data_IF_907897364545
#
_entry.id   IF_907897364545
#
_cell.length_a   1.000
_cell.length_b   1.000
_cell.length_c   1.000
_cell.angle_alpha   90.00
_cell.angle_beta   90.00
_cell.angle_gamma   90.00
#
_symmetry.space_group_name_H-M   'P 1'
#
loop_
_entity.id
_entity.type
_entity.pdbx_description
1 polymer ?
#
# COMPACT_ATOMS: atom_id res chain seq x y z
N UNK A 1 29.80 20.46 38.96
CA UNK A 1 29.22 19.73 38.06
C UNK A 1 29.22 19.91 36.98
N UNK A 2 29.70 18.97 36.38
CA UNK A 2 29.98 19.16 34.78
C UNK A 2 29.11 18.63 34.01
N UNK A 3 28.45 19.48 33.19
CA UNK A 3 26.78 18.99 32.61
C UNK A 3 27.31 18.11 31.77
N UNK A 4 26.71 16.54 31.63
CA UNK A 4 26.57 15.42 30.83
C UNK A 4 25.98 16.11 29.17
N UNK A 5 27.18 16.25 28.12
CA UNK A 5 26.82 16.53 27.04
C UNK A 5 26.39 14.93 26.32
N UNK A 6 24.92 14.77 26.35
CA UNK A 6 24.08 13.90 25.77
C UNK A 6 25.03 13.95 23.74
N UNK A 7 25.83 13.24 23.73
CA UNK A 7 26.41 12.50 22.40
C UNK A 7 25.05 12.43 21.54
N UNK A 8 25.58 13.41 20.48
CA UNK A 8 24.31 13.04 19.35
C UNK A 8 24.41 11.62 19.02
N UNK A 9 23.07 11.05 18.89
CA UNK A 9 22.77 9.58 19.02
C UNK A 9 23.24 9.03 17.50
N UNK A 10 24.27 8.15 17.55
CA UNK A 10 24.25 7.31 16.41
C UNK A 10 22.95 7.08 15.21
N UNK A 11 23.66 7.95 14.56
CA UNK A 11 22.53 7.51 13.22
C UNK A 11 22.27 6.47 13.07
N UNK A 12 20.63 6.33 12.75
CA UNK A 12 20.40 5.13 12.25
C UNK A 12 21.09 3.96 10.87
N UNK A 13 21.44 3.04 11.08
CA UNK A 13 22.25 2.37 9.51
C UNK A 13 21.13 2.31 8.96
N UNK A 14 21.44 2.47 7.30
CA UNK A 14 21.36 2.81 6.34
C UNK A 14 19.87 3.98 6.32
N UNK A 15 20.17 4.93 6.72
CA UNK A 15 19.66 6.16 6.48
C UNK A 15 19.04 6.86 4.54
N UNK A 16 19.61 6.24 3.90
CA UNK A 16 19.42 6.64 2.47
C UNK A 16 18.10 5.81 1.73
N UNK A 17 18.37 4.16 2.83
CA UNK A 17 17.46 3.21 1.87
C UNK A 17 16.11 3.55 2.64
N UNK A 18 15.92 3.76 3.93
CA UNK A 18 14.75 4.32 4.49
C UNK A 18 14.44 5.61 3.87
N UNK A 19 15.20 6.33 3.76
CA UNK A 19 14.79 7.85 3.07
C UNK A 19 14.02 7.29 1.82
N UNK A 20 14.34 6.41 1.00
CA UNK A 20 14.02 5.82 -0.39
C UNK A 20 12.89 5.09 -0.66
N UNK A 21 12.90 4.70 0.47
CA UNK A 21 11.45 3.87 0.71
C UNK A 21 10.16 4.70 1.08
N UNK A 22 10.15 5.16 2.07
CA UNK A 22 9.65 6.19 2.56
C UNK A 22 9.44 6.91 1.46
N UNK A 23 9.69 7.67 0.35
CA UNK A 23 9.67 7.97 -0.66
C UNK A 23 9.35 7.52 -2.23
N UNK A 24 9.30 6.18 -2.12
CA UNK A 24 8.83 5.51 -2.91
C UNK A 24 7.45 5.27 -2.70
N UNK A 25 6.95 5.21 -1.06
CA UNK A 25 5.72 4.94 -0.84
C UNK A 25 4.92 6.16 -0.64
N UNK A 26 5.51 7.25 -0.58
CA UNK A 26 4.49 8.48 -0.71
C UNK A 26 4.83 8.95 -2.56
N UNK A 27 5.23 8.98 -3.44
CA UNK A 27 5.10 8.97 -4.56
C UNK A 27 4.42 8.10 -4.95
N UNK A 28 3.89 6.68 -4.50
CA UNK A 28 3.45 5.65 -5.59
C UNK A 28 1.65 6.17 -4.51
N UNK A 29 1.67 6.51 -3.27
CA UNK A 29 0.41 7.14 -2.61
C UNK A 29 -0.17 8.29 -3.45
N UNK A 30 0.01 9.14 -3.55
CA UNK A 30 0.32 10.20 -4.75
C UNK A 30 -0.29 10.23 -5.62
N UNK A 31 0.52 9.30 -6.92
CA UNK A 31 0.02 8.93 -7.67
C UNK A 31 -1.61 8.22 -8.23
N UNK A 32 -1.40 7.35 -7.13
CA UNK A 32 -2.79 7.06 -7.12
C UNK A 32 -3.88 7.71 -6.59
N UNK A 33 -3.81 8.67 -5.57
CA UNK A 33 -4.67 9.62 -5.27
C UNK A 33 -4.75 10.51 -6.61
N UNK A 34 -4.60 10.97 -6.95
CA UNK A 34 -4.15 11.92 -8.56
C UNK A 34 -4.95 10.88 -9.54
N UNK A 35 -4.64 9.69 -9.79
CA UNK A 35 -5.59 9.13 -10.72
C UNK A 35 -6.66 8.87 -10.90
N UNK A 36 -7.49 8.77 -9.60
CA UNK A 36 -8.82 8.40 -9.12
C UNK A 36 -9.34 10.11 -9.24
N UNK A 37 -8.66 11.55 -9.25
CA UNK A 37 -9.66 12.10 -8.99
C UNK A 37 -9.91 13.04 -10.15
N UNK A 38 -9.74 12.49 -11.51
CA UNK A 38 -10.37 12.62 -12.61
C UNK A 38 -12.13 12.57 -12.87
N UNK A 39 -13.09 13.70 -12.46
CA UNK A 39 -14.47 13.60 -12.30
C UNK A 39 -14.84 11.91 -13.46
N UNK A 40 -15.48 11.61 -13.26
CA UNK A 40 -16.62 10.43 -13.92
C UNK A 40 -17.58 11.84 -14.87
N UNK A 41 -17.18 12.69 -15.73
CA UNK A 41 -18.15 13.04 -16.28
C UNK A 41 -18.80 12.66 -17.68
N UNK A 42 -20.52 11.95 -17.93
CA UNK A 42 -20.71 11.39 -18.82
C UNK A 42 -21.34 12.14 -19.72
N UNK A 43 -20.18 11.99 -20.99
CA UNK A 43 -21.31 12.09 -22.51
C UNK A 43 -21.06 14.05 -22.83
N UNK A 44 -20.14 14.17 -23.74
CA UNK A 44 -20.91 14.74 -25.09
C UNK A 44 -19.81 15.00 -26.46
N UNK A 45 -20.13 14.43 -27.60
CA UNK A 45 -19.44 14.28 -28.77
C UNK A 45 -18.98 15.78 -28.81
N UNK A 46 -18.36 16.00 -30.12
CA UNK A 46 -17.85 16.51 -30.97
C UNK A 46 -16.55 16.89 -32.03
N UNK A 47 -16.19 16.73 -32.96
CA UNK A 47 -15.08 16.65 -33.75
C UNK A 47 -14.40 17.50 -33.99
N UNK A 48 -12.95 17.74 -34.12
CA UNK A 48 -12.45 18.29 -34.36
C UNK A 48 -10.41 18.11 -34.82
N UNK A 49 -10.11 18.00 -35.92
CA UNK A 49 -8.88 17.72 -36.29
C UNK A 49 -7.77 19.08 -36.21
N UNK A 50 -6.39 18.75 -34.98
CA UNK A 50 -5.39 19.78 -35.60
C UNK A 50 -4.47 19.50 -34.77
N UNK A 51 -3.54 19.28 -35.37
CA UNK A 51 -1.63 18.74 -35.28
C UNK A 51 -1.53 18.93 -33.82
N UNK A 52 -1.52 18.03 -33.20
CA UNK A 52 -0.74 17.85 -31.80
C UNK A 52 0.43 16.83 -31.61
N UNK A 53 2.01 18.08 -31.16
CA UNK A 53 2.60 17.95 -30.69
C UNK A 53 2.91 16.96 -29.60
N UNK A 54 3.38 16.42 -29.30
CA UNK A 54 3.88 15.21 -28.46
C UNK A 54 2.95 15.29 -26.91
N UNK A 55 2.44 14.24 -26.85
CA UNK A 55 1.37 15.16 -25.65
C UNK A 55 1.89 13.84 -24.53
N UNK A 56 2.53 15.11 -23.39
CA UNK A 56 2.24 14.54 -22.19
C UNK A 56 0.89 14.71 -21.36
N UNK A 57 -0.07 13.50 -21.72
CA UNK A 57 -1.29 13.81 -21.10
C UNK A 57 -1.05 13.34 -19.20
N UNK A 58 -1.40 14.21 -18.38
CA UNK A 58 -1.58 13.84 -17.12
C UNK A 58 -2.87 13.15 -16.73
N UNK A 59 -3.28 12.69 -17.82
CA UNK A 59 -4.87 11.88 -17.47
C UNK A 59 -5.39 10.83 -16.59
N UNK A 60 -4.70 9.77 -16.90
CA UNK A 60 -4.81 7.92 -16.43
C UNK A 60 -3.63 7.85 -15.79
N UNK A 61 -3.35 7.87 -14.42
CA UNK A 61 -2.28 7.02 -13.69
C UNK A 61 -2.31 5.88 -14.43
N UNK A 62 -1.51 5.70 -14.63
CA UNK A 62 -1.75 4.33 -15.47
C UNK A 62 -1.18 3.11 -14.08
N UNK A 63 -1.64 2.15 -13.80
CA UNK A 63 -1.78 1.19 -12.82
C UNK A 63 -0.50 0.39 -12.75
N UNK A 64 0.29 0.53 -13.70
CA UNK A 64 1.44 -0.07 -14.27
C UNK A 64 2.95 0.61 -13.73
N UNK A 65 2.55 2.25 -13.75
CA UNK A 65 3.24 2.90 -13.13
C UNK A 65 3.43 2.39 -11.47
N UNK A 66 1.99 2.93 -10.85
CA UNK A 66 2.23 2.56 -9.26
C UNK A 66 2.41 1.65 -9.08
N UNK A 67 2.46 0.42 -9.56
CA UNK A 67 2.86 -0.84 -9.08
C UNK A 67 3.80 -1.36 -9.56
N UNK A 68 4.66 -0.22 -10.48
CA UNK A 68 6.20 -0.23 -10.57
C UNK A 68 7.16 0.05 -9.14
N UNK A 69 6.74 1.41 -8.86
CA UNK A 69 6.85 2.09 -7.36
C UNK A 69 6.70 1.28 -6.19
N UNK A 70 5.89 0.18 -6.03
CA UNK A 70 5.49 -0.54 -5.05
C UNK A 70 6.55 -1.44 -5.08
N UNK A 71 6.97 -2.18 -6.57
CA UNK A 71 7.39 -3.69 -6.44
C UNK A 71 9.32 -2.55 -6.15
N UNK A 72 9.49 -1.25 -6.80
CA UNK A 72 10.94 -0.69 -6.68
C UNK A 72 11.13 -0.81 -5.15
N UNK A 73 9.90 -0.16 -4.13
CA UNK A 73 9.81 -0.36 -2.69
C UNK A 73 10.25 -2.06 -1.76
N UNK A 74 9.61 -2.85 -2.68
CA UNK A 74 9.83 -4.04 -2.08
C UNK A 74 11.45 -4.75 -2.00
N UNK A 75 11.59 -3.99 -3.61
CA UNK A 75 13.01 -4.48 -3.89
C UNK A 75 14.46 -3.74 -3.10
N UNK A 76 14.28 -2.58 -2.83
CA UNK A 76 14.81 -1.86 -2.30
C UNK A 76 14.85 -2.25 -0.68
N UNK A 77 13.54 -2.88 -0.26
CA UNK A 77 13.60 -3.08 1.22
C UNK A 77 14.43 -4.83 1.47
N UNK A 78 14.26 -5.48 0.34
CA UNK A 78 14.61 -6.44 0.41
C UNK A 78 16.27 -7.07 0.19
N UNK A 79 16.49 -5.79 -0.76
CA UNK A 79 18.10 -5.75 -1.09
C UNK A 79 18.35 -5.07 0.22
N UNK A 80 17.88 -4.50 0.77
CA UNK A 80 18.78 -3.57 1.72
C UNK A 80 18.29 -3.89 3.09
N UNK A 81 17.63 -5.15 3.17
CA UNK A 81 17.31 -6.02 4.66
C UNK A 81 16.81 -5.08 5.44
N UNK A 82 16.16 -3.84 5.68
CA UNK A 82 14.91 -2.71 5.98
C UNK A 82 14.22 -3.98 5.99
N UNK A 83 13.23 -3.54 7.70
CA UNK A 83 12.00 -3.99 7.75
C UNK A 83 11.02 -3.35 7.24
N UNK A 84 10.14 -3.25 6.55
CA UNK A 84 8.73 -2.04 6.58
C UNK A 84 8.02 -2.43 7.61
N UNK A 85 7.41 -1.18 7.85
CA UNK A 85 6.09 -1.23 9.12
C UNK A 85 5.01 -1.92 8.57
N UNK A 86 4.31 -2.52 9.90
CA UNK A 86 3.48 -3.07 8.93
C UNK A 86 2.67 -2.82 8.22
N UNK A 87 1.59 -1.52 8.54
CA UNK A 87 1.08 -0.95 8.38
C UNK A 87 1.26 -0.11 6.67
N UNK A 88 2.73 -0.42 6.16
CA UNK A 88 3.13 0.29 4.71
C UNK A 88 3.26 -1.72 4.35
N UNK A 89 3.34 -2.79 5.00
CA UNK A 89 3.66 -3.66 4.66
C UNK A 89 1.90 -4.14 3.98
N UNK A 90 0.99 -3.79 4.70
CA UNK A 90 -0.31 -3.93 4.39
C UNK A 90 -1.30 -3.25 3.48
N UNK A 91 -0.18 -2.24 3.55
CA UNK A 91 -1.04 -1.33 2.35
C UNK A 91 -0.66 -1.40 0.56
N UNK A 92 0.09 -2.82 0.74
CA UNK A 92 0.87 -3.23 -0.43
C UNK A 92 0.31 -4.51 -0.70
N UNK A 93 -0.29 -4.72 -2.45
CA UNK A 93 -1.08 -6.13 -2.57
C UNK A 93 0.59 -6.59 -2.87
N UNK A 94 0.22 -8.00 -2.51
CA UNK A 94 1.22 -9.22 -2.17
C UNK A 94 1.60 -9.80 -3.34
N UNK A 95 1.35 -9.86 -4.83
CA UNK A 95 1.48 -9.58 -5.98
C UNK A 95 2.05 -9.27 -6.99
N UNK A 96 1.33 -8.31 -7.63
CA UNK A 96 1.34 -7.04 -8.36
C UNK A 96 1.82 -5.88 -7.19
N UNK A 97 1.86 -5.64 -6.19
CA UNK A 97 2.38 -4.38 -5.45
C UNK A 97 1.84 -3.19 -5.35
N UNK A 98 0.59 -2.93 -6.23
CA UNK A 98 -0.18 -1.67 -6.22
C UNK A 98 -0.73 -1.43 -5.04
N UNK A 99 -0.54 -0.21 -4.11
CA UNK A 99 -1.26 -0.10 -3.08
C UNK A 99 -2.81 -0.08 -3.05
N UNK A 100 -3.15 -0.76 -1.76
CA UNK A 100 -4.32 -0.88 -1.68
C UNK A 100 -5.30 0.53 -0.54
N UNK A 101 -5.69 1.31 -1.21
CA UNK A 101 -6.54 2.14 -0.61
C UNK A 101 -8.20 1.34 -0.82
N UNK A 102 -8.58 1.82 0.57
CA UNK A 102 -10.06 0.99 0.61
C UNK A 102 -11.10 2.19 -0.34
N UNK A 103 -11.44 1.58 -1.01
CA UNK A 103 -12.84 2.33 -2.31
C UNK A 103 -12.41 2.71 -3.07
N UNK A 104 -10.69 2.82 -3.45
CA UNK A 104 -10.26 2.97 -4.62
C UNK A 104 -9.59 2.09 -5.79
N UNK A 105 -8.39 1.83 -4.74
CA UNK A 105 -7.64 0.33 -5.42
C UNK A 105 -8.31 -0.95 -4.52
N UNK A 106 -8.67 -1.28 -3.74
CA UNK A 106 -8.96 -2.32 -2.95
C UNK A 106 -10.09 -2.31 -2.83
N UNK A 107 -11.05 -3.13 -2.60
CA UNK A 107 -12.29 -3.71 -1.78
C UNK A 107 -12.07 -4.19 -0.49
N UNK A 108 -12.51 -3.89 0.74
CA UNK A 108 -12.36 -4.09 2.12
C UNK A 108 -14.11 -5.32 2.52
N UNK A 109 -13.39 -6.18 2.86
CA UNK A 109 -15.07 -6.92 3.42
C UNK A 109 -14.66 -7.27 4.88
N UNK A 110 -15.57 -7.87 5.76
CA UNK A 110 -15.27 -8.70 7.04
C UNK A 110 -16.19 -10.03 6.68
N UNK A 111 -15.23 -10.84 6.15
CA UNK A 111 -16.31 -12.20 6.11
C UNK A 111 -16.14 -13.36 7.51
N UNK A 112 -17.15 -13.82 7.85
CA UNK A 112 -16.84 -15.34 8.89
C UNK A 112 -17.24 -16.55 7.90
N UNK A 113 -16.48 -17.31 7.93
CA UNK A 113 -16.84 -18.74 7.02
C UNK A 113 -16.89 -19.88 8.22
N UNK A 114 -17.91 -19.22 9.56
CA UNK A 114 -18.24 -20.10 10.03
C UNK A 114 -19.40 -20.64 9.88
N UNK A 115 -19.64 -21.63 10.81
CA UNK A 115 -21.30 -22.48 9.81
C UNK A 115 -22.44 -21.60 10.84
N UNK A 116 -23.18 -20.64 9.62
CA UNK A 116 -23.65 -19.70 9.92
C UNK A 116 -23.31 -19.07 10.76
N UNK A 117 -22.24 -18.28 10.93
CA UNK A 117 -21.54 -17.27 11.75
C UNK A 117 -21.91 -17.28 13.26
N UNK A 118 -21.49 -18.53 12.95
CA UNK A 118 -21.64 -19.13 14.83
C UNK A 118 -20.34 -18.77 15.86
N UNK A 119 -19.55 -18.84 15.10
CA UNK A 119 -18.29 -17.90 16.16
C UNK A 119 -17.62 -16.88 15.70
N UNK A 120 -17.83 -15.86 17.29
CA UNK A 120 -17.62 -14.63 16.45
C UNK A 120 -15.90 -14.35 16.54
N UNK A 121 -15.11 -15.30 17.42
CA UNK A 121 -13.42 -15.11 16.72
C UNK A 121 -13.07 -15.74 15.77
N UNK A 122 -14.21 -16.13 14.66
CA UNK A 122 -13.83 -16.52 13.15
C UNK A 122 -14.25 -15.36 12.33
N UNK A 123 -14.23 -14.37 12.16
CA UNK A 123 -14.42 -12.79 11.90
C UNK A 123 -12.79 -12.66 11.30
N UNK A 124 -12.75 -12.89 9.37
CA UNK A 124 -11.44 -12.25 8.89
C UNK A 124 -11.87 -11.27 8.33
N UNK A 125 -10.71 -10.12 8.26
CA UNK A 125 -10.85 -8.69 7.65
C UNK A 125 -10.22 -9.21 6.02
N UNK A 126 -10.72 -9.46 5.14
CA UNK A 126 -10.11 -9.60 3.14
C UNK A 126 -10.19 -8.21 2.59
N UNK A 127 -9.08 -7.81 2.78
CA UNK A 127 -8.85 -7.18 1.66
C UNK A 127 -8.27 -7.46 0.08
N UNK A 128 -9.37 -7.04 -0.70
CA UNK A 128 -8.82 -7.65 -2.21
C UNK A 128 -8.62 -6.70 -2.88
N UNK A 129 -7.34 -7.10 -3.71
CA UNK A 129 -6.85 -5.91 -5.15
C UNK A 129 -7.51 -5.87 -5.88
N UNK A 130 -8.10 -4.57 -6.24
CA UNK A 130 -9.30 -4.53 -7.68
C UNK A 130 -8.19 -5.01 -8.86
N UNK A 131 -6.67 -4.60 -9.07
CA UNK A 131 -6.05 -4.54 -10.10
C UNK A 131 -5.34 -6.12 -10.51
N UNK A 132 -5.63 -6.85 -9.81
CA UNK A 132 -5.10 -8.43 -9.96
C UNK A 132 -6.14 -9.60 -9.28
N UNK A 133 -7.02 -8.73 -8.34
CA UNK A 133 -8.03 -10.17 -7.67
C UNK A 133 -7.27 -10.58 -6.62
N UNK A 134 -5.99 -9.81 -5.99
CA UNK A 134 -5.52 -10.87 -4.96
C UNK A 134 -5.83 -10.55 -3.73
N UNK A 135 -5.84 -11.27 -2.45
CA UNK A 135 -6.59 -11.09 -1.29
C UNK A 135 -6.05 -11.02 -0.14
N UNK A 136 -5.83 -10.31 0.69
CA UNK A 136 -5.24 -10.66 1.95
C UNK A 136 -5.93 -10.79 2.87
N UNK A 137 -5.72 -11.70 3.79
CA UNK A 137 -6.66 -11.90 5.34
C UNK A 137 -6.10 -11.61 6.22
N UNK A 138 -6.95 -11.01 7.37
CA UNK A 138 -6.24 -10.83 8.75
C UNK A 138 -7.60 -11.47 9.53
N UNK A 139 -7.51 -12.05 10.45
CA UNK A 139 -8.13 -12.42 11.86
C UNK A 139 -8.48 -11.67 12.53
N UNK A 140 -9.80 -11.19 12.70
CA UNK A 140 -10.18 -10.39 14.00
C UNK A 140 -10.72 -10.86 14.56
N UNK A 141 -10.20 -10.24 16.39
CA UNK A 141 -11.14 -10.75 17.54
C UNK A 141 -10.68 -12.29 17.52
N UNK A 142 -9.83 -13.08 16.85
CA UNK A 142 -9.13 -13.70 17.63
C UNK A 142 -7.97 -14.13 18.48
N UNK A 143 -8.11 -14.11 20.10
CA UNK A 143 -7.00 -14.07 20.64
C UNK A 143 -5.39 -14.43 20.36
N UNK A 144 -4.69 -13.78 20.47
CA UNK A 144 -2.95 -14.41 20.09
C UNK A 144 -3.18 -15.28 21.26
N UNK A 145 -2.20 -16.39 20.07
CA UNK A 145 -1.66 -17.76 20.87
C UNK A 145 -0.02 -17.08 21.91
N UNK A 146 -0.41 -17.66 22.96
CA UNK A 146 0.05 -17.21 24.47
C UNK A 146 2.10 -17.73 23.63
N UNK A 147 3.34 -17.31 24.21
CA UNK A 147 4.16 -18.12 23.68
C UNK A 147 4.05 -19.01 24.61
N UNK A 148 5.41 -20.11 23.98
CA UNK A 148 5.35 -21.31 24.96
C UNK A 148 5.81 -21.17 26.36
N UNK A 149 6.74 -20.30 27.22
CA UNK A 149 6.54 -19.90 28.07
C UNK A 149 5.74 -19.24 29.10
N UNK A 150 4.51 -19.15 28.68
CA UNK A 150 3.35 -18.43 29.17
C UNK A 150 2.13 -19.98 29.34
N UNK A 151 2.45 -21.45 28.29
CA UNK A 151 1.16 -22.48 27.88
C UNK A 151 1.06 -22.98 29.32
#
# INVERSE_FOLDING_TARGET
>A
MAKDKQKPGKGFPNRHLHARASFLYQAATYLTLQATSAPLSPESDEIGAHERHESLNPGTGNPKQVCHLGAHLRAVSQKGQLRLSLDMKHSLCKTCHALLIPGRTSTQNLENRSKGGSKPWADVFEIECNICGTKKRFPVGAKRQQRKDKR
#
